data_IF_031660689173
#
_entry.id   IF_031660689173
#
_cell.length_a   1.000
_cell.length_b   1.000
_cell.length_c   1.000
_cell.angle_alpha   90.00
_cell.angle_beta   90.00
_cell.angle_gamma   90.00
#
_symmetry.space_group_name_H-M   'P 1'
#
loop_
_entity.id
_entity.type
_entity.pdbx_description
1 polymer ?
#
# COMPACT_ATOMS: atom_id res chain seq x y z
N UNK A 1 40.36 -6.40 25.37
CA UNK A 1 39.54 -7.40 25.99
C UNK A 1 38.35 -7.97 25.08
N UNK A 2 38.77 -8.92 24.10
CA UNK A 2 38.17 -9.93 23.06
C UNK A 2 37.54 -10.90 23.65
N UNK A 3 35.90 -10.71 23.31
CA UNK A 3 35.47 -11.88 23.41
C UNK A 3 34.66 -12.67 22.60
N UNK A 4 36.01 -13.49 22.30
CA UNK A 4 35.46 -14.86 21.55
C UNK A 4 33.98 -15.27 21.79
N UNK A 5 33.43 -15.45 20.51
CA UNK A 5 31.95 -15.91 20.22
C UNK A 5 32.48 -17.69 19.88
N UNK A 6 32.40 -18.92 20.65
CA UNK A 6 32.85 -20.07 20.14
C UNK A 6 31.26 -21.13 18.98
N UNK A 7 31.78 -21.08 18.47
CA UNK A 7 31.30 -21.86 16.78
C UNK A 7 31.08 -23.57 17.34
N UNK A 8 29.95 -23.96 17.91
CA UNK A 8 29.75 -25.61 17.83
C UNK A 8 29.06 -25.87 16.73
N UNK A 9 29.87 -26.18 15.91
CA UNK A 9 29.72 -27.30 14.71
C UNK A 9 29.11 -28.91 15.25
N UNK A 10 28.09 -29.14 15.04
CA UNK A 10 27.41 -30.30 15.22
C UNK A 10 27.61 -30.73 13.85
N UNK A 11 28.39 -31.65 13.55
CA UNK A 11 28.06 -32.50 12.54
C UNK A 11 27.10 -33.84 12.84
N UNK A 12 26.14 -33.74 11.77
CA UNK A 12 24.99 -34.58 11.71
C UNK A 12 25.56 -35.54 10.95
N UNK A 13 25.19 -37.16 10.80
CA UNK A 13 25.63 -38.28 10.08
C UNK A 13 24.94 -37.90 8.13
N UNK A 14 25.71 -38.04 7.22
CA UNK A 14 25.14 -38.37 6.37
C UNK A 14 24.39 -39.59 5.62
N UNK A 15 23.52 -39.87 5.86
CA UNK A 15 22.85 -41.00 4.80
C UNK A 15 22.25 -40.46 4.23
N UNK A 16 21.98 -40.90 2.57
CA UNK A 16 21.58 -40.74 1.05
C UNK A 16 19.98 -40.69 1.53
N UNK A 17 19.31 -39.81 1.09
CA UNK A 17 17.61 -39.99 0.85
C UNK A 17 17.20 -41.24 0.32
N UNK A 18 15.95 -42.13 0.31
CA UNK A 18 15.49 -42.94 -0.16
C UNK A 18 15.10 -42.26 -1.61
N UNK A 19 15.18 -43.02 -2.51
CA UNK A 19 14.12 -42.95 -3.74
C UNK A 19 12.49 -42.91 -3.96
N UNK A 20 12.18 -41.74 -3.92
CA UNK A 20 10.78 -41.69 -4.00
C UNK A 20 10.32 -42.34 -5.90
N UNK A 21 9.94 -43.06 -5.92
CA UNK A 21 8.93 -43.29 -7.16
C UNK A 21 7.58 -42.67 -7.06
N UNK A 22 7.96 -41.61 -8.10
CA UNK A 22 6.81 -40.67 -8.47
C UNK A 22 5.46 -41.90 -8.83
N UNK A 23 4.09 -42.34 -8.09
CA UNK A 23 2.98 -42.68 -8.30
C UNK A 23 2.08 -41.62 -7.88
N UNK A 24 1.24 -40.89 -9.16
CA UNK A 24 0.41 -39.83 -8.79
C UNK A 24 -1.28 -40.75 -9.14
N UNK A 25 -1.85 -40.81 -8.02
CA UNK A 25 -2.76 -40.78 -7.83
C UNK A 25 -3.89 -41.28 -6.05
N UNK A 26 -4.15 -40.29 -5.52
CA UNK A 26 -5.07 -40.57 -4.56
C UNK A 26 -3.97 -40.44 -3.26
N UNK A 27 -4.42 -39.10 -2.30
CA UNK A 27 -4.37 -38.62 -1.25
C UNK A 27 -5.16 -37.81 -0.61
N UNK A 28 -6.69 -37.93 -0.24
CA UNK A 28 -7.75 -36.73 0.13
C UNK A 28 -6.65 -37.33 1.86
N UNK A 29 -6.67 -35.29 1.62
CA UNK A 29 -6.72 -35.11 3.29
C UNK A 29 -7.94 -34.33 3.68
N UNK A 30 -8.73 -34.20 4.40
CA UNK A 30 -9.37 -33.36 5.06
C UNK A 30 -9.12 -32.75 6.12
N UNK A 31 -9.16 -31.05 5.89
CA UNK A 31 -8.47 -30.35 6.86
C UNK A 31 -9.95 -29.49 7.22
N UNK A 32 -10.41 -29.77 8.06
CA UNK A 32 -11.25 -28.79 8.31
C UNK A 32 -10.83 -27.60 9.36
N UNK A 33 -11.20 -26.12 8.35
CA UNK A 33 -10.26 -24.80 8.98
C UNK A 33 -12.08 -24.38 8.09
N UNK A 34 -12.89 -24.00 8.92
CA UNK A 34 -14.15 -22.45 9.02
C UNK A 34 -13.25 -21.22 8.84
N UNK A 35 -13.09 -21.16 7.26
CA UNK A 35 -13.15 -20.19 6.57
C UNK A 35 -13.90 -19.34 6.26
N UNK A 36 -15.22 -18.33 6.87
CA UNK A 36 -15.42 -17.54 6.57
C UNK A 36 -15.51 -16.93 5.51
N UNK A 37 -15.86 -17.71 3.91
CA UNK A 37 -16.05 -17.59 2.99
C UNK A 37 -17.50 -16.39 2.32
N UNK A 38 -17.57 -15.31 2.90
CA UNK A 38 -18.85 -14.53 2.05
C UNK A 38 -18.35 -14.27 0.74
N UNK A 39 -19.60 -14.89 -0.29
CA UNK A 39 -19.36 -14.99 -1.26
C UNK A 39 -19.25 -13.13 -1.97
N UNK A 40 -18.63 -12.73 -2.64
CA UNK A 40 -18.81 -11.37 -3.46
C UNK A 40 -20.13 -12.19 -4.37
N UNK A 41 -21.14 -11.05 -4.81
CA UNK A 41 -22.41 -11.74 -6.47
C UNK A 41 -21.72 -11.67 -7.07
N UNK A 42 -21.88 -12.93 -7.48
CA UNK A 42 -21.00 -13.32 -8.95
C UNK A 42 -21.81 -12.70 -9.97
N UNK A 43 -22.20 -11.75 -10.30
CA UNK A 43 -22.00 -11.09 -12.02
C UNK A 43 -21.60 -11.65 -13.01
N UNK A 44 -21.96 -12.82 -13.76
CA UNK A 44 -22.29 -12.56 -15.15
C UNK A 44 -20.57 -13.23 -15.92
N UNK A 45 -20.90 -14.35 -17.36
CA UNK A 45 -19.93 -15.05 -17.84
C UNK A 45 -19.06 -13.96 -18.32
N UNK A 46 -17.62 -14.40 -18.05
CA UNK A 46 -16.26 -13.88 -18.29
C UNK A 46 -15.92 -14.40 -19.76
N UNK A 47 -16.75 -14.60 -20.94
CA UNK A 47 -16.77 -14.73 -21.96
C UNK A 47 -17.03 -13.64 -23.28
N UNK A 48 -16.73 -11.96 -23.14
CA UNK A 48 -16.82 -11.10 -24.32
C UNK A 48 -16.03 -9.85 -23.64
N UNK A 49 -14.56 -10.11 -23.12
CA UNK A 49 -13.46 -9.14 -23.40
C UNK A 49 -12.72 -9.40 -24.93
N UNK A 50 -13.37 -8.21 -25.70
CA UNK A 50 -12.48 -7.72 -26.69
C UNK A 50 -11.14 -7.70 -26.35
N UNK A 51 -10.48 -7.56 -26.93
CA UNK A 51 -9.20 -7.12 -27.07
C UNK A 51 -8.93 -5.13 -27.20
N UNK A 52 -9.10 -4.66 -25.93
CA UNK A 52 -9.17 -3.34 -25.47
C UNK A 52 -7.49 -2.96 -26.14
N UNK A 53 -7.14 -1.99 -27.37
CA UNK A 53 -6.46 -1.51 -28.66
C UNK A 53 -5.42 -1.02 -27.03
N UNK A 54 -4.12 -1.13 -27.02
CA UNK A 54 -2.95 0.39 -26.20
C UNK A 54 -3.49 1.57 -26.01
N UNK A 55 -4.16 1.94 -26.62
CA UNK A 55 -5.23 3.48 -27.29
C UNK A 55 -5.65 3.84 -26.03
N UNK A 56 -6.94 2.68 -26.07
CA UNK A 56 -7.88 2.73 -25.00
C UNK A 56 -7.64 2.46 -23.46
N UNK A 57 -6.46 1.90 -23.23
CA UNK A 57 -6.22 1.80 -21.24
C UNK A 57 -6.11 2.90 -20.97
N UNK A 58 -5.80 4.53 -21.88
CA UNK A 58 -5.95 5.54 -21.27
C UNK A 58 -6.74 6.08 -19.96
N UNK A 59 -8.14 5.42 -20.09
CA UNK A 59 -9.48 6.13 -19.67
C UNK A 59 -8.88 4.96 -18.39
N UNK A 60 -8.53 6.12 -17.05
CA UNK A 60 -8.48 5.46 -15.89
C UNK A 60 -9.36 4.12 -15.58
N UNK A 61 -9.31 2.86 -15.17
CA UNK A 61 -9.68 1.93 -14.20
C UNK A 61 -10.74 3.10 -13.40
N UNK A 62 -10.04 4.08 -12.36
CA UNK A 62 -10.71 4.49 -11.18
C UNK A 62 -11.91 5.81 -12.03
N UNK A 63 -12.08 6.13 -13.25
CA UNK A 63 -13.56 6.90 -13.37
C UNK A 63 -14.22 6.27 -13.62
N UNK A 64 -13.98 4.55 -13.72
CA UNK A 64 -15.11 3.68 -13.95
C UNK A 64 -15.73 3.23 -12.47
N UNK A 65 -14.51 3.22 -11.71
CA UNK A 65 -15.23 2.55 -10.39
C UNK A 65 -15.01 2.79 -8.95
N UNK A 66 -14.24 4.40 -9.20
CA UNK A 66 -13.05 4.96 -8.53
C UNK A 66 -13.77 6.66 -7.88
N UNK A 67 -14.92 7.00 -8.89
CA UNK A 67 -15.28 8.35 -8.51
C UNK A 67 -14.55 9.19 -8.83
N UNK A 68 -13.21 9.08 -9.76
CA UNK A 68 -12.13 10.12 -9.88
C UNK A 68 -12.57 10.77 -11.29
N UNK A 69 -12.38 12.11 -10.85
CA UNK A 69 -12.69 13.35 -11.98
C UNK A 69 -12.47 12.40 -13.23
N UNK A 70 -12.81 13.02 -14.07
CA UNK A 70 -12.90 12.63 -15.47
C UNK A 70 -11.49 13.05 -16.86
N UNK A 71 -11.56 14.21 -16.08
CA UNK A 71 -10.22 14.93 -16.20
C UNK A 71 -8.84 14.54 -16.05
N UNK A 72 -9.40 13.35 -15.17
CA UNK A 72 -8.09 13.11 -14.34
C UNK A 72 -7.81 11.45 -15.02
N UNK A 73 -6.14 10.67 -15.33
CA UNK A 73 -5.85 9.93 -15.66
C UNK A 73 -4.76 9.06 -15.40
N UNK A 74 -4.03 7.98 -15.86
CA UNK A 74 -2.78 7.52 -15.37
C UNK A 74 -1.93 8.40 -14.75
N UNK A 75 -0.98 8.27 -13.78
CA UNK A 75 -0.25 9.35 -13.16
C UNK A 75 1.32 9.06 -14.46
N UNK A 76 1.80 9.83 -14.58
CA UNK A 76 3.45 10.06 -14.95
C UNK A 76 4.22 10.64 -14.01
N UNK A 77 5.76 9.79 -13.78
CA UNK A 77 5.99 9.84 -12.49
C UNK A 77 6.89 11.06 -12.69
N UNK A 78 7.44 12.17 -11.63
CA UNK A 78 8.02 13.06 -11.52
C UNK A 78 9.28 12.57 -12.27
N UNK A 79 9.73 11.86 -11.82
CA UNK A 79 11.41 11.45 -12.58
C UNK A 79 11.16 10.06 -13.99
N UNK A 80 10.21 10.80 -14.70
CA UNK A 80 10.03 9.85 -15.95
C UNK A 80 10.82 10.44 -17.27
N UNK A 81 11.37 11.27 -17.36
CA UNK A 81 12.80 11.47 -18.13
C UNK A 81 13.62 11.44 -17.74
N UNK A 82 14.28 10.43 -16.63
CA UNK A 82 14.99 9.12 -16.78
C UNK A 82 14.34 8.01 -16.67
N UNK A 83 13.11 7.48 -17.17
CA UNK A 83 12.81 6.09 -16.42
C UNK A 83 12.81 5.60 -18.44
N UNK A 84 13.40 4.31 -18.23
CA UNK A 84 13.44 3.38 -19.30
C UNK A 84 12.73 3.12 -20.64
N UNK A 85 10.77 3.13 -19.65
CA UNK A 85 9.88 2.58 -20.39
C UNK A 85 9.48 3.72 -21.46
N UNK A 86 9.23 3.79 -22.83
CA UNK A 86 8.51 4.25 -23.52
C UNK A 86 7.16 4.94 -23.51
N UNK A 87 6.02 3.83 -22.49
CA UNK A 87 4.89 4.44 -22.19
C UNK A 87 5.27 4.98 -20.52
N UNK A 88 5.04 6.37 -20.81
CA UNK A 88 5.40 7.25 -19.45
C UNK A 88 4.57 6.82 -18.13
N UNK A 89 3.44 6.49 -18.61
CA UNK A 89 2.45 5.73 -17.92
C UNK A 89 2.54 4.74 -16.95
N UNK A 90 3.57 4.06 -17.44
CA UNK A 90 4.33 2.98 -16.74
C UNK A 90 5.69 3.24 -16.30
N UNK A 91 5.79 2.98 -14.40
CA UNK A 91 6.51 3.06 -13.24
C UNK A 91 7.36 1.82 -13.27
N UNK A 92 8.83 1.56 -13.86
CA UNK A 92 9.31 0.41 -13.85
C UNK A 92 10.25 0.80 -12.10
N UNK A 93 9.26 0.03 -11.33
CA UNK A 93 10.25 -0.18 -9.97
C UNK A 93 11.14 -1.43 -10.17
N UNK A 94 12.41 -1.30 -9.75
CA UNK A 94 13.81 -2.08 -9.44
C UNK A 94 14.58 -1.85 -8.77
N UNK A 95 15.19 -3.39 -8.35
CA UNK A 95 15.75 -2.93 -7.29
C UNK A 95 17.66 -2.65 -8.32
N UNK A 96 17.68 -3.00 -9.18
CA UNK A 96 18.69 -3.22 -10.02
C UNK A 96 19.60 -1.28 -9.65
N UNK A 97 20.46 -1.62 -8.97
CA UNK A 97 21.32 -0.53 -8.67
C UNK A 97 21.62 0.76 -9.64
N UNK A 98 22.30 0.04 -11.39
CA UNK A 98 22.81 0.55 -12.10
C UNK A 98 21.66 1.38 -13.01
N UNK A 99 20.28 0.89 -12.27
CA UNK A 99 19.18 1.99 -13.69
C UNK A 99 17.98 2.37 -13.23
N UNK A 100 17.98 2.64 -11.47
CA UNK A 100 16.63 2.98 -11.16
C UNK A 100 16.94 4.32 -11.23
N UNK A 101 15.81 5.44 -11.87
CA UNK A 101 15.37 6.99 -10.99
C UNK A 101 15.76 6.82 -9.15
N UNK A 102 15.21 5.71 -8.34
CA UNK A 102 15.25 5.84 -7.06
C UNK A 102 16.33 3.97 -6.56
N UNK A 103 17.11 4.74 -6.33
CA UNK A 103 17.77 3.23 -5.29
C UNK A 103 17.46 2.71 -4.67
N UNK A 104 16.34 1.83 -4.46
CA UNK A 104 15.15 1.47 -3.09
C UNK A 104 16.05 1.08 -2.34
N UNK A 105 17.40 0.85 -1.92
CA UNK A 105 18.36 0.24 -1.14
C UNK A 105 18.93 1.71 -0.06
N UNK A 106 19.78 2.50 -1.44
CA UNK A 106 20.05 3.29 -0.67
C UNK A 106 18.97 4.24 0.18
N UNK A 107 17.81 4.44 -0.60
CA UNK A 107 16.78 5.46 -0.13
C UNK A 107 16.01 4.71 0.93
N UNK A 108 16.31 3.54 1.21
CA UNK A 108 15.62 3.02 2.84
C UNK A 108 16.47 3.34 3.74
N UNK A 109 17.91 2.91 3.52
CA UNK A 109 18.77 2.94 4.52
C UNK A 109 19.13 4.55 5.13
N UNK A 110 18.82 5.69 4.11
CA UNK A 110 18.98 7.44 4.46
C UNK A 110 17.49 7.75 5.17
N UNK A 111 16.38 6.66 5.29
CA UNK A 111 14.94 7.13 6.06
C UNK A 111 15.83 7.44 7.61
N UNK A 112 15.60 8.29 7.49
CA UNK A 112 15.25 9.13 9.02
C UNK A 112 14.30 8.45 9.94
N UNK A 113 13.21 7.88 9.38
CA UNK A 113 12.37 6.77 10.17
C UNK A 113 13.12 5.54 10.16
N UNK A 114 14.17 4.85 9.62
CA UNK A 114 14.35 3.59 9.77
C UNK A 114 13.36 2.95 8.74
N UNK A 115 13.02 1.29 9.41
CA UNK A 115 12.52 0.43 8.83
C UNK A 115 10.79 0.83 8.62
N UNK A 116 10.43 1.77 9.58
CA UNK A 116 9.27 2.51 9.60
C UNK A 116 8.73 3.11 8.39
N UNK A 117 9.77 4.02 8.27
CA UNK A 117 9.52 4.91 6.63
C UNK A 117 9.40 4.31 5.79
N UNK A 118 9.06 2.84 5.39
CA UNK A 118 8.82 2.54 4.23
C UNK A 118 7.56 2.54 4.12
N UNK A 119 6.78 2.95 5.20
CA UNK A 119 5.11 2.90 5.16
C UNK A 119 4.40 4.43 3.85
N UNK A 120 3.82 3.64 3.33
CA UNK A 120 3.32 5.24 2.64
C UNK A 120 1.65 5.08 1.68
N UNK A 121 1.27 5.91 1.38
CA UNK A 121 0.33 6.15 0.34
C UNK A 121 0.92 6.74 -0.54
N UNK A 122 0.92 6.38 -1.78
CA UNK A 122 1.50 6.93 -3.09
C UNK A 122 1.25 8.20 -3.31
N UNK A 123 2.03 9.01 -3.76
CA UNK A 123 1.75 10.15 -4.30
C UNK A 123 0.89 11.09 -3.70
N UNK A 124 1.18 11.05 -2.42
CA UNK A 124 0.32 12.26 -1.60
C UNK A 124 1.24 13.63 -1.78
N UNK A 125 2.00 13.64 -2.26
CA UNK A 125 2.73 14.90 -2.24
C UNK A 125 2.27 15.93 -4.20
N UNK A 126 1.42 15.35 -4.39
CA UNK A 126 0.62 15.80 -5.55
C UNK A 126 -1.02 16.62 -5.13
N UNK A 127 -1.74 17.32 -5.40
CA UNK A 127 -2.93 18.26 -4.83
C UNK A 127 -3.65 16.83 -5.46
N UNK A 128 -3.75 16.13 -6.53
CA UNK A 128 -4.59 15.06 -6.49
C UNK A 128 -3.85 14.17 -6.40
N UNK A 129 -3.97 13.38 -4.87
CA UNK A 129 -3.25 12.08 -4.89
C UNK A 129 -3.77 10.69 -5.60
N UNK A 130 -2.71 9.66 -5.46
CA UNK A 130 -3.33 8.34 -6.39
C UNK A 130 -4.78 7.79 -5.75
N UNK A 131 -5.50 7.08 -6.83
CA UNK A 131 -6.44 6.24 -6.34
C UNK A 131 -6.02 4.83 -6.46
N UNK A 132 -6.42 3.95 -7.43
CA UNK A 132 -6.18 2.90 -7.51
C UNK A 132 -4.34 2.80 -8.05
N UNK A 133 -4.00 2.03 -7.04
CA UNK A 133 -2.46 1.33 -7.83
C UNK A 133 -2.48 -0.42 -8.51
N UNK A 134 -2.07 -0.03 -9.32
CA UNK A 134 -1.67 -2.05 -9.91
C UNK A 134 -0.44 -2.08 -10.09
N UNK A 135 0.22 -2.87 -9.42
CA UNK A 135 1.29 -3.24 -9.46
C UNK A 135 1.75 -5.14 -10.00
N UNK A 136 2.60 -4.97 -11.10
CA UNK A 136 2.79 -6.95 -11.35
C UNK A 136 4.73 -6.42 -11.12
N UNK A 137 4.38 -7.76 -10.75
CA UNK A 137 6.26 -7.91 -10.55
C UNK A 137 6.30 -8.62 -12.14
N UNK A 138 7.86 -8.51 -12.65
CA UNK A 138 8.26 -9.50 -13.77
C UNK A 138 9.41 -10.41 -13.86
N UNK A 139 10.06 -9.57 -12.38
CA UNK A 139 11.43 -10.44 -11.74
C UNK A 139 11.15 -10.77 -10.14
N UNK A 140 11.51 -11.76 -9.59
CA UNK A 140 11.60 -11.61 -8.07
C UNK A 140 12.94 -12.48 -7.90
N UNK A 141 12.99 -11.92 -6.32
CA UNK A 141 14.29 -12.67 -5.69
C UNK A 141 13.72 -14.37 -5.61
N UNK A 142 15.16 -15.12 -5.09
CA UNK A 142 14.58 -15.87 -4.93
C UNK A 142 14.11 -16.58 -3.36
N UNK A 143 14.23 -15.08 -2.25
CA UNK A 143 13.55 -15.32 -1.12
C UNK A 143 13.73 -13.68 -1.09
N UNK A 144 12.04 -13.36 0.07
CA UNK A 144 12.04 -12.39 0.58
C UNK A 144 11.53 -11.43 -0.59
N UNK A 145 11.27 -10.08 -0.54
CA UNK A 145 10.44 -8.96 -1.73
C UNK A 145 8.91 -8.45 -1.70
N UNK A 146 8.30 -9.43 -0.37
CA UNK A 146 6.92 -9.34 -0.46
C UNK A 146 6.56 -7.89 -0.10
N UNK A 147 5.43 -7.91 -0.41
CA UNK A 147 4.71 -6.45 -0.15
C UNK A 147 3.74 -6.45 0.88
N UNK A 148 3.56 -5.10 1.93
CA UNK A 148 2.75 -5.28 3.07
C UNK A 148 1.72 -4.28 2.57
N UNK A 149 0.60 -4.23 2.34
CA UNK A 149 -0.57 -3.68 3.25
C UNK A 149 -1.09 -3.02 4.45
N UNK A 150 -1.47 -2.09 5.06
CA UNK A 150 -2.18 -1.46 6.27
C UNK A 150 -3.73 -0.72 5.95
N UNK A 151 -4.85 -0.95 6.31
CA UNK A 151 -5.66 -0.53 6.24
C UNK A 151 -5.92 0.52 7.12
N UNK A 152 -5.87 1.95 6.53
CA UNK A 152 -5.97 3.22 7.10
C UNK A 152 -7.08 3.33 7.62
N UNK A 153 -8.58 2.75 6.93
CA UNK A 153 -9.84 2.71 7.76
C UNK A 153 -9.87 2.23 9.37
N UNK A 154 -9.11 0.67 9.41
CA UNK A 154 -9.06 0.01 10.69
C UNK A 154 -8.49 0.88 11.91
N UNK A 155 -7.17 1.30 11.04
CA UNK A 155 -6.54 2.47 11.95
C UNK A 155 -7.42 3.48 12.87
N UNK A 156 -7.52 3.91 12.06
CA UNK A 156 -8.57 5.05 12.31
C UNK A 156 -10.22 4.67 13.16
N UNK A 157 -10.79 3.34 12.80
CA UNK A 157 -11.64 2.90 13.61
C UNK A 157 -11.35 2.23 15.47
N UNK A 158 -9.61 2.33 15.37
CA UNK A 158 -9.12 1.52 17.12
C UNK A 158 -8.70 3.25 17.67
N UNK A 159 -8.85 4.65 16.93
CA UNK A 159 -8.78 5.61 17.69
C UNK A 159 -10.66 6.22 18.52
N UNK A 160 -10.26 6.29 19.46
CA UNK A 160 -11.34 7.04 20.20
C UNK A 160 -11.81 7.76 19.68
N UNK A 161 -12.99 8.08 19.90
CA UNK A 161 -14.04 8.95 19.41
C UNK A 161 -13.38 10.68 19.78
N UNK A 162 -13.27 10.85 20.58
CA UNK A 162 -12.21 11.95 20.99
C UNK A 162 -11.48 12.74 20.09
N UNK A 163 -10.20 11.57 20.03
CA UNK A 163 -9.14 11.90 19.27
C UNK A 163 -9.63 12.22 17.82
N UNK A 164 -10.34 10.88 17.09
CA UNK A 164 -10.83 11.37 16.11
C UNK A 164 -11.28 12.39 15.80
N UNK A 165 -12.16 13.04 16.77
CA UNK A 165 -12.67 14.39 16.73
C UNK A 165 -11.57 15.56 16.26
N UNK A 166 -10.22 15.35 17.33
CA UNK A 166 -9.49 16.52 17.24
C UNK A 166 -8.66 16.17 15.61
N UNK A 167 -8.32 15.03 15.47
CA UNK A 167 -7.82 14.70 14.44
C UNK A 167 -8.53 15.04 12.64
N UNK A 168 -9.90 15.22 13.18
CA UNK A 168 -10.11 15.57 12.02
C UNK A 168 -10.55 17.15 11.84
N UNK A 169 -10.00 17.66 12.40
CA UNK A 169 -10.05 19.41 12.26
C UNK A 169 -8.37 19.78 11.71
N UNK A 170 -7.25 18.54 11.36
CA UNK A 170 -6.03 18.58 11.13
C UNK A 170 -5.39 18.54 9.71
N UNK A 171 -4.86 19.48 9.28
CA UNK A 171 -3.82 19.41 8.24
C UNK A 171 -2.92 19.23 8.19
N UNK A 172 -2.29 18.01 7.03
CA UNK A 172 -0.85 17.91 6.94
C UNK A 172 -0.14 18.53 5.38
N UNK A 173 1.04 18.83 5.76
CA UNK A 173 1.93 19.14 4.30
C UNK A 173 2.62 17.54 4.01
N UNK A 174 2.54 16.92 2.70
CA UNK A 174 3.17 15.84 2.12
C UNK A 174 3.99 16.89 1.12
N UNK A 175 5.16 16.01 0.92
CA UNK A 175 6.31 16.40 0.02
C UNK A 175 7.26 15.48 -0.08
N UNK A 176 7.89 15.62 -1.50
CA UNK A 176 8.94 14.22 -2.02
C UNK A 176 10.15 15.10 -2.53
N UNK A 177 11.17 15.83 -1.53
CA UNK A 177 12.52 16.77 -2.23
C UNK A 177 13.26 15.77 -2.64
N UNK A 178 13.34 14.45 -1.98
CA UNK A 178 14.44 13.24 -3.07
C UNK A 178 14.39 13.80 -4.44
N UNK A 179 13.03 13.98 -4.73
CA UNK A 179 13.48 13.65 -6.85
C UNK A 179 13.98 15.09 -7.22
N UNK A 180 14.04 15.89 -6.44
CA UNK A 180 15.11 17.26 -6.82
C UNK A 180 16.31 16.84 -6.65
N UNK A 181 16.67 16.14 -5.58
CA UNK A 181 18.47 15.83 -5.49
C UNK A 181 18.74 14.90 -6.26
N UNK A 182 17.26 13.67 -6.59
CA UNK A 182 17.87 12.84 -7.87
C UNK A 182 18.37 13.45 -9.29
N UNK A 183 17.87 14.37 -9.50
CA UNK A 183 17.64 15.08 -11.05
C UNK A 183 19.11 15.80 -10.97
N UNK A 184 19.62 16.20 -9.69
CA UNK A 184 20.60 16.90 -9.61
C UNK A 184 22.05 16.37 -9.52
N UNK A 185 21.82 15.26 -8.55
CA UNK A 185 22.42 13.72 -9.01
C UNK A 185 23.18 13.43 -10.47
N UNK A 186 21.78 13.19 -10.85
CA UNK A 186 21.84 12.13 -12.10
C UNK A 186 21.96 13.21 -13.52
N UNK A 187 21.91 14.55 -13.62
CA UNK A 187 21.79 15.42 -14.42
C UNK A 187 20.78 15.60 -15.24
N UNK A 188 19.47 15.36 -14.99
CA UNK A 188 18.51 15.63 -15.61
C UNK A 188 17.05 16.16 -14.86
N UNK A 189 16.25 16.63 -15.69
CA UNK A 189 14.61 17.72 -15.15
C UNK A 189 13.99 16.85 -15.12
N UNK A 190 13.25 17.13 -13.74
CA UNK A 190 11.65 16.45 -13.69
C UNK A 190 10.71 16.91 -14.78
N UNK A 191 9.84 15.81 -14.68
CA UNK A 191 9.03 16.06 -15.74
C UNK A 191 8.02 17.41 -15.01
N UNK A 192 7.68 17.95 -15.96
CA UNK A 192 6.74 19.47 -15.72
C UNK A 192 5.33 18.98 -16.02
N UNK A 193 5.14 18.63 -17.44
CA UNK A 193 3.62 18.53 -17.88
C UNK A 193 2.73 17.39 -16.65
N UNK A 194 1.47 17.70 -17.66
CA UNK A 194 0.49 16.84 -16.46
C UNK A 194 0.60 15.46 -16.28
N UNK A 195 1.19 15.65 -14.75
CA UNK A 195 1.12 14.30 -14.26
C UNK A 195 0.05 13.33 -13.89
N UNK A 196 -1.53 13.26 -14.43
CA UNK A 196 -2.07 12.65 -14.79
C UNK A 196 -3.70 13.30 -14.11
N UNK A 197 -3.53 14.44 -14.02
CA UNK A 197 -4.40 15.51 -13.84
C UNK A 197 -3.81 17.24 -14.03
N UNK A 198 -5.18 17.86 -14.07
CA UNK A 198 -4.72 19.25 -15.01
C UNK A 198 -4.08 20.07 -13.55
N UNK A 199 -4.36 19.43 -12.01
CA UNK A 199 -3.91 20.11 -11.04
C UNK A 199 -2.68 19.63 -10.94
N UNK A 200 -2.37 18.13 -11.16
CA UNK A 200 -0.70 18.32 -11.07
C UNK A 200 0.14 18.33 -12.25
N UNK A 201 0.80 19.75 -11.87
CA UNK A 201 1.25 20.30 -13.41
C UNK A 201 2.52 21.07 -12.91
N UNK A 202 3.60 21.09 -13.52
CA UNK A 202 5.07 21.93 -13.31
C UNK A 202 5.95 21.10 -12.01
N UNK A 203 6.46 22.13 -11.43
CA UNK A 203 7.88 21.63 -10.34
C UNK A 203 7.05 21.10 -8.77
N UNK A 204 6.65 21.91 -8.54
CA UNK A 204 5.34 21.36 -7.02
C UNK A 204 5.40 20.14 -6.84
N UNK A 205 6.60 19.51 -6.29
CA UNK A 205 5.83 17.97 -5.03
C UNK A 205 5.65 18.21 -3.95
N UNK A 206 4.61 19.03 -3.51
CA UNK A 206 4.22 19.72 -2.37
C UNK A 206 2.72 20.18 -2.19
N UNK A 207 2.09 19.18 -1.24
CA UNK A 207 0.53 19.39 -1.12
C UNK A 207 0.03 19.50 0.05
N UNK A 208 -1.26 20.06 0.44
CA UNK A 208 -1.63 20.10 1.89
C UNK A 208 -2.72 19.09 2.14
N UNK A 209 -3.06 17.97 3.04
CA UNK A 209 -4.48 17.52 2.68
C UNK A 209 -4.84 17.51 4.23
N UNK A 210 -6.10 17.11 4.56
CA UNK A 210 -6.86 16.55 5.66
C UNK A 210 -6.06 15.26 5.95
N UNK A 211 -5.89 15.70 7.71
CA UNK A 211 -4.97 14.16 8.23
C UNK A 211 -5.87 12.98 7.91
N UNK A 212 -7.51 13.34 8.28
CA UNK A 212 -8.51 12.70 8.06
C UNK A 212 -9.02 12.72 6.69
N UNK A 213 -9.43 11.77 5.70
CA UNK A 213 -9.74 11.85 4.39
C UNK A 213 -11.28 11.18 4.23
N UNK A 214 -12.10 11.72 3.72
CA UNK A 214 -13.23 10.45 3.20
C UNK A 214 -12.88 9.87 2.25
N UNK A 215 -12.88 8.32 1.77
CA UNK A 215 -13.44 7.88 0.19
C UNK A 215 -14.47 8.23 -0.32
N UNK A 216 -14.31 8.90 -1.79
CA UNK A 216 -15.22 9.16 -2.04
C UNK A 216 -16.28 8.16 -2.95
N UNK A 217 -15.96 7.15 -2.84
CA UNK A 217 -16.47 5.56 -3.22
C UNK A 217 -17.49 4.95 -2.38
N UNK A 218 -16.78 4.89 -0.82
CA UNK A 218 -17.61 4.17 0.48
C UNK A 218 -18.47 5.48 1.08
N UNK A 219 -17.63 6.41 1.45
CA UNK A 219 -18.17 7.53 2.15
C UNK A 219 -17.23 7.25 3.44
N UNK A 220 -16.53 6.21 3.95
CA UNK A 220 -15.55 6.39 4.74
C UNK A 220 -14.82 6.96 4.82
N UNK A 221 -14.24 7.06 6.59
CA UNK A 221 -13.15 8.35 6.45
C UNK A 221 -12.21 7.18 7.01
N UNK A 222 -11.17 7.80 6.34
CA UNK A 222 -9.43 6.97 6.96
C UNK A 222 -8.42 7.69 7.12
N UNK A 223 -7.79 7.44 8.07
CA UNK A 223 -6.42 8.02 8.38
C UNK A 223 -5.25 8.37 6.74
N UNK A 224 -4.98 9.74 6.45
CA UNK A 224 -4.21 9.54 5.51
C UNK A 224 -2.61 10.54 6.05
N UNK A 225 -2.56 11.40 6.97
CA UNK A 225 -1.80 11.98 7.81
C UNK A 225 0.16 11.14 8.53
N UNK A 226 0.26 10.23 7.77
CA UNK A 226 1.15 9.23 8.02
C UNK A 226 1.78 8.71 6.54
N UNK A 227 2.94 8.66 7.11
CA UNK A 227 4.12 7.32 6.45
C UNK A 227 5.44 8.47 5.71
N UNK A 228 6.29 8.27 4.75
CA UNK A 228 7.06 9.16 4.05
C UNK A 228 6.82 10.62 3.53
N UNK A 229 6.11 10.72 2.97
CA UNK A 229 5.59 11.91 2.66
C UNK A 229 4.92 12.87 3.13
N UNK A 230 4.33 12.44 4.38
CA UNK A 230 4.11 13.66 5.01
C UNK A 230 5.15 13.76 6.32
N UNK A 231 5.26 15.31 6.17
CA UNK A 231 6.67 16.00 6.35
C UNK A 231 6.14 17.01 7.85
N UNK A 232 5.05 17.07 8.06
CA UNK A 232 4.48 18.15 9.08
C UNK A 232 3.17 17.93 9.13
N UNK A 233 2.17 17.70 10.17
CA UNK A 233 0.99 18.22 10.83
C UNK A 233 0.84 19.61 10.79
N UNK A 234 -0.15 20.47 9.96
CA UNK A 234 0.10 21.85 9.78
C UNK A 234 -0.36 22.47 10.97
N UNK A 235 -1.07 22.59 11.84
CA UNK A 235 -1.73 22.82 12.65
C UNK A 235 -1.48 22.95 14.10
N UNK A 236 -0.13 21.68 14.25
CA UNK A 236 0.27 21.51 15.51
C UNK A 236 2.29 22.38 15.41
N UNK A 237 2.50 22.19 16.75
CA UNK A 237 3.87 22.85 16.91
C UNK A 237 4.68 21.43 16.45
N UNK A 238 5.53 21.70 16.11
CA UNK A 238 7.07 20.41 15.25
C UNK A 238 7.03 19.35 16.05
N UNK A 239 7.00 19.62 18.02
CA UNK A 239 6.75 18.41 18.41
C UNK A 239 5.83 17.69 18.58
N UNK A 240 4.42 18.09 18.68
CA UNK A 240 3.56 17.33 18.71
C UNK A 240 2.97 17.07 17.37
N UNK A 241 3.37 17.60 16.19
CA UNK A 241 3.26 16.90 15.03
C UNK A 241 4.17 15.50 14.66
N UNK A 242 5.61 15.53 15.54
CA UNK A 242 6.14 14.57 15.02
C UNK A 242 6.09 13.27 15.91
N UNK A 243 5.39 13.53 17.29
CA UNK A 243 4.97 12.99 18.31
C UNK A 243 3.26 11.81 17.74
N UNK A 244 2.86 12.91 17.03
CA UNK A 244 1.23 12.37 16.35
C UNK A 244 1.69 11.07 15.04
N UNK A 245 2.75 11.62 14.20
CA UNK A 245 3.04 11.34 13.39
C UNK A 245 3.82 9.49 13.56
N UNK A 246 4.73 9.57 14.50
CA UNK A 246 5.48 8.52 15.45
C UNK A 246 4.34 7.69 15.96
N UNK A 247 3.16 8.05 16.60
CA UNK A 247 2.14 7.21 17.05
C UNK A 247 1.10 6.15 16.16
N UNK A 248 1.20 7.47 14.59
CA UNK A 248 0.13 6.69 13.32
C UNK A 248 1.12 5.60 13.04
N UNK A 249 2.48 5.75 12.56
CA UNK A 249 3.45 4.75 12.28
C UNK A 249 3.72 3.82 13.69
N UNK A 250 3.75 3.82 14.65
CA UNK A 250 3.28 2.69 15.72
C UNK A 250 2.59 1.88 15.50
N UNK A 251 1.04 2.62 15.54
CA UNK A 251 -0.27 1.84 15.11
C UNK A 251 -0.02 1.13 14.05
N UNK A 252 0.79 0.94 13.03
CA UNK A 252 0.66 0.73 11.61
C UNK A 252 1.46 -0.57 12.45
N UNK A 253 2.77 -0.45 12.44
CA UNK A 253 3.56 -1.62 12.67
C UNK A 253 3.06 -2.34 13.90
N UNK A 254 2.84 -2.13 14.73
CA UNK A 254 2.66 -3.02 16.08
C UNK A 254 1.08 -3.68 16.12
N UNK A 255 0.12 -3.22 15.40
CA UNK A 255 -1.08 -3.95 15.02
C UNK A 255 -1.37 -4.95 13.29
N UNK A 256 -1.00 -5.68 13.74
CA UNK A 256 -0.47 -6.99 13.31
C UNK A 256 -2.34 -7.63 12.20
N UNK A 257 -3.62 -7.07 13.19
CA UNK A 257 -4.34 -7.30 12.35
C UNK A 257 -5.22 -6.33 11.17
N UNK A 258 -4.32 -5.36 11.13
CA UNK A 258 -4.72 -4.28 10.14
C UNK A 258 -4.01 -4.02 9.11
N UNK A 259 -2.56 -5.29 9.18
CA UNK A 259 -1.64 -5.51 7.88
C UNK A 259 -2.27 -6.82 6.91
N UNK A 260 -1.53 -6.62 5.72
CA UNK A 260 -2.21 -7.94 4.80
C UNK A 260 -0.53 -7.73 4.21
N UNK A 261 0.00 -9.26 4.32
CA UNK A 261 1.48 -9.35 3.89
C UNK A 261 1.15 -10.25 2.76
N UNK A 262 1.63 -9.56 1.55
CA UNK A 262 1.31 -10.71 0.40
C UNK A 262 2.63 -10.97 0.04
N UNK A 263 2.98 -12.48 -0.66
CA UNK A 263 3.82 -13.33 -0.74
C UNK A 263 4.36 -13.43 -2.01
N UNK A 264 4.53 -12.94 -3.06
CA UNK A 264 4.96 -13.23 -4.49
C UNK A 264 5.46 -14.36 -4.81
N UNK A 265 4.78 -15.19 -5.81
CA UNK A 265 4.91 -16.53 -5.67
C UNK A 265 5.35 -16.65 -7.14
N UNK A 266 4.93 -16.06 -8.23
CA UNK A 266 5.25 -16.01 -9.77
C UNK A 266 5.34 -14.69 -10.48
N UNK A 267 6.09 -14.72 -11.61
CA UNK A 267 6.60 -13.55 -12.47
C UNK A 267 5.01 -13.36 -13.00
N UNK A 268 4.96 -12.33 -12.80
CA UNK A 268 3.24 -11.54 -13.47
C UNK A 268 2.05 -11.91 -12.47
N UNK A 269 2.27 -12.16 -10.84
CA UNK A 269 1.80 -11.55 -10.06
C UNK A 269 1.67 -10.42 -10.04
N UNK A 270 -0.07 -9.93 -9.41
CA UNK A 270 -0.37 -8.79 -9.70
C UNK A 270 -1.44 -8.48 -8.72
N UNK A 271 -1.18 -7.27 -8.09
CA UNK A 271 -1.73 -7.09 -6.94
C UNK A 271 -2.79 -5.35 -7.56
N UNK A 272 -4.06 -4.91 -6.49
CA UNK A 272 -4.86 -4.24 -6.90
C UNK A 272 -5.30 -3.45 -5.69
N UNK A 273 -5.01 -1.92 -5.12
CA UNK A 273 -4.95 -1.69 -4.34
C UNK A 273 -5.38 -0.09 -4.07
N UNK A 274 -6.63 0.31 -3.36
CA UNK A 274 -7.17 1.45 -3.50
C UNK A 274 -6.25 2.18 -2.36
N UNK A 275 -5.16 3.15 -2.63
CA UNK A 275 -4.32 4.03 -1.97
C UNK A 275 -5.14 5.09 -1.19
N UNK A 276 -6.19 5.17 -1.44
CA UNK A 276 -7.59 6.41 -0.19
C UNK A 276 -7.65 5.56 0.76
N UNK A 277 -7.04 4.37 1.31
CA UNK A 277 -7.68 3.90 2.64
C UNK A 277 -6.76 2.65 2.79
N UNK A 278 -5.64 2.68 2.29
CA UNK A 278 -4.14 1.95 2.22
C UNK A 278 -3.45 2.53 2.11
N UNK A 279 -2.15 2.16 3.33
CA UNK A 279 -1.03 2.16 3.68
C UNK A 279 -0.19 1.00 3.09
N UNK A 280 0.91 1.42 2.26
CA UNK A 280 1.60 -0.24 2.22
C UNK A 280 3.48 0.29 1.86
N UNK A 281 3.99 -1.16 2.24
CA UNK A 281 5.46 -1.08 2.20
C UNK A 281 6.04 -1.99 1.64
N UNK A 282 7.37 -1.89 0.68
CA UNK A 282 7.81 -3.18 0.08
C UNK A 282 9.18 -3.72 1.29
N UNK A 283 8.93 -4.81 1.63
CA UNK A 283 9.99 -5.80 2.33
C UNK A 283 11.51 -5.55 1.75
N UNK A 284 12.19 -5.40 2.15
CA UNK A 284 13.52 -5.36 1.47
C UNK A 284 14.69 -6.36 2.39
N UNK A 285 13.38 -7.55 2.30
CA UNK A 285 14.38 -8.62 3.00
C UNK A 285 15.13 -9.82 2.22
N UNK A 286 15.10 -8.92 0.88
CA UNK A 286 16.05 -9.56 -0.10
C UNK A 286 17.51 -9.19 -0.79
N UNK A 287 18.22 -8.51 0.21
CA UNK A 287 19.43 -7.91 -0.01
C UNK A 287 20.36 -9.18 -0.73
N UNK A 288 21.26 -9.21 -1.87
CA UNK A 288 21.86 -10.24 -2.02
C UNK A 288 21.26 -11.78 -2.78
N UNK A 289 19.48 -11.86 -2.86
CA UNK A 289 18.81 -13.03 -3.20
C UNK A 289 18.36 -12.56 -5.20
N UNK A 290 19.12 -11.48 -5.50
CA UNK A 290 18.35 -11.41 -7.04
C UNK A 290 17.74 -10.24 -7.14
N UNK A 291 17.41 -10.23 -8.23
CA UNK A 291 16.36 -8.84 -9.20
C UNK A 291 15.16 -8.39 -8.50
N UNK A 292 14.17 -7.78 -7.38
CA UNK A 292 13.12 -7.62 -7.70
C UNK A 292 12.30 -6.57 -8.81
N UNK A 293 11.80 -6.86 -10.00
CA UNK A 293 11.62 -5.92 -10.78
C UNK A 293 10.12 -5.98 -11.44
N UNK A 294 9.49 -4.78 -11.75
CA UNK A 294 7.94 -4.81 -11.77
C UNK A 294 7.16 -3.62 -12.80
N UNK A 295 6.51 -3.58 -12.97
CA UNK A 295 5.66 -2.26 -13.57
C UNK A 295 4.29 -1.77 -12.80
N UNK A 296 4.28 -0.70 -12.32
CA UNK A 296 3.36 0.27 -11.53
C UNK A 296 2.52 0.86 -12.70
N UNK A 297 1.23 0.87 -12.50
CA UNK A 297 0.32 1.77 -13.15
C UNK A 297 -0.48 2.47 -11.89
N UNK A 298 -0.46 3.80 -11.80
CA UNK A 298 -0.95 4.37 -10.59
C UNK A 298 -2.73 5.53 -10.89
N UNK A 299 -3.60 5.18 -10.89
CA UNK A 299 -4.60 5.87 -11.36
C UNK A 299 -4.49 7.48 -10.45
N UNK A 300 -5.05 8.82 -10.85
CA UNK A 300 -5.06 9.52 -10.13
C UNK A 300 -6.52 10.08 -9.68
N UNK A 301 -6.68 10.12 -8.45
CA UNK A 301 -8.37 10.85 -8.15
C UNK A 301 -8.33 11.77 -8.08
N UNK A 302 -9.14 11.91 -6.97
CA UNK A 302 -9.76 13.51 -6.38
C UNK A 302 -8.92 14.45 -5.65
N UNK A 303 -8.98 15.24 -5.67
CA UNK A 303 -8.58 16.21 -4.14
C UNK A 303 -8.87 15.45 -2.86
N UNK A 304 -7.82 15.19 -2.08
CA UNK A 304 -8.20 14.43 -0.63
C UNK A 304 -8.58 15.91 0.07
N UNK A 305 -10.23 15.36 0.34
CA UNK A 305 -10.99 15.88 1.29
C UNK A 305 -11.44 15.45 2.87
N UNK A 306 -11.93 16.07 3.43
CA UNK A 306 -12.67 15.11 4.67
C UNK A 306 -14.19 15.91 4.91
N UNK A 307 -15.36 15.04 4.96
CA UNK A 307 -16.76 15.22 5.10
C UNK A 307 -17.19 14.69 6.58
N UNK A 308 -17.70 16.10 7.32
CA UNK A 308 -18.22 15.63 8.23
C UNK A 308 -19.42 14.52 8.55
N UNK A 309 -20.14 14.10 7.26
CA UNK A 309 -21.10 13.43 7.33
C UNK A 309 -20.74 12.28 6.73
N UNK A 310 -19.45 11.62 6.73
CA UNK A 310 -18.93 10.64 6.63
C UNK A 310 -19.02 9.57 7.89
N UNK A 311 -18.93 8.19 7.51
CA UNK A 311 -19.32 7.42 8.99
C UNK A 311 -17.88 6.88 8.87
N UNK A 312 -17.47 6.32 9.70
CA UNK A 312 -16.31 5.48 9.92
C UNK A 312 -16.61 4.10 9.61
N UNK A 313 -15.85 3.37 9.03
CA UNK A 313 -15.96 2.19 8.19
C UNK A 313 -16.60 0.86 8.97
N UNK A 314 -16.35 0.73 10.32
CA UNK A 314 -17.06 0.23 11.45
C UNK A 314 -18.74 0.28 11.42
N UNK A 315 -18.68 1.40 11.90
CA UNK A 315 -20.52 2.18 11.68
C UNK A 315 -21.03 2.00 10.36
N UNK A 316 -20.34 1.99 9.18
CA UNK A 316 -21.11 1.60 8.26
C UNK A 316 -21.51 0.06 7.60
N UNK A 317 -20.59 -0.78 8.44
CA UNK A 317 -20.70 -1.93 8.09
C UNK A 317 -21.70 -2.31 9.27
N UNK A 318 -21.96 -1.81 10.56
CA UNK A 318 -22.75 -2.13 11.69
C UNK A 318 -24.00 -1.52 11.30
N UNK A 319 -23.95 -0.47 10.34
CA UNK A 319 -25.34 -0.25 9.87
C UNK A 319 -25.81 -0.94 9.10
N UNK A 320 -25.11 -1.43 7.93
CA UNK A 320 -25.53 -2.56 6.95
C UNK A 320 -25.81 -3.78 7.48
N UNK A 321 -25.19 -4.48 8.45
CA UNK A 321 -25.68 -5.34 9.03
C UNK A 321 -27.14 -5.18 9.91
N UNK A 322 -27.57 -5.00 10.93
CA UNK A 322 -28.54 -4.07 11.20
C UNK A 322 -29.64 -3.64 10.05
N UNK A 323 -29.62 -3.85 8.71
CA UNK A 323 -30.41 -3.24 8.01
C UNK A 323 -30.94 -4.31 7.26
N UNK A 324 -29.74 -4.97 7.30
CA UNK A 324 -29.79 -7.07 6.84
C UNK A 324 -30.75 -7.73 8.25
N UNK A 325 -30.52 -7.06 9.52
CA UNK A 325 -31.44 -8.09 10.62
C UNK A 325 -30.75 -9.11 10.99
N UNK A 326 -29.31 -8.71 10.66
CA UNK A 326 -28.12 -9.48 11.58
C UNK A 326 -28.07 -8.90 12.44
N UNK A 327 -28.88 -9.32 13.95
CA UNK A 327 -28.61 -8.56 15.20
C UNK A 327 -27.55 -9.28 15.80
N UNK A 328 -26.24 -8.83 16.43
CA UNK A 328 -25.65 -9.49 16.87
C UNK A 328 -26.33 -9.06 18.23
N UNK A 329 -26.64 -9.85 18.92
CA UNK A 329 -26.78 -10.11 20.72
C UNK A 329 -25.92 -10.19 21.42
N UNK A 330 -25.90 -9.21 22.00
CA UNK A 330 -24.28 -9.08 22.79
C UNK A 330 -24.51 -9.94 24.30
N UNK A 331 -25.34 -10.85 24.59
CA UNK A 331 -25.72 -11.35 25.58
C UNK A 331 -24.81 -12.49 25.82
N UNK A 332 -24.31 -13.55 24.73
CA UNK A 332 -23.76 -14.69 24.23
C UNK A 332 -22.28 -14.33 24.42
N UNK A 333 -21.65 -13.86 25.58
CA UNK A 333 -20.26 -14.17 25.71
C UNK A 333 -20.06 -15.62 27.02
N UNK A 334 -20.33 -16.54 26.54
CA UNK A 334 -20.14 -17.84 26.84
C UNK A 334 -18.85 -17.93 26.73
N UNK A 335 -18.12 -19.05 27.73
CA UNK A 335 -17.00 -19.10 27.86
C UNK A 335 -16.64 -19.84 26.34
N UNK A 336 -17.24 -20.43 25.53
CA UNK A 336 -16.81 -21.02 24.48
C UNK A 336 -16.24 -20.26 23.26
N UNK A 337 -16.72 -19.19 22.91
CA UNK A 337 -16.30 -18.54 22.08
C UNK A 337 -14.98 -17.64 22.10
N UNK A 338 -14.25 -18.07 23.32
CA UNK A 338 -12.88 -16.95 23.58
C UNK A 338 -12.01 -18.24 22.65
N UNK A 339 -12.36 -18.81 22.24
CA UNK A 339 -11.28 -20.10 21.93
C UNK A 339 -10.71 -20.01 20.03
N UNK A 340 -11.92 -18.46 19.81
CA UNK A 340 -11.43 -18.15 18.25
C UNK A 340 -10.50 -17.16 18.03
N UNK A 341 -10.05 -17.09 19.16
CA UNK A 341 -8.99 -15.78 18.88
C UNK A 341 -7.49 -15.99 19.68
N UNK A 342 -6.77 -17.14 19.37
CA UNK A 342 -5.77 -17.07 19.95
C UNK A 342 -4.35 -17.38 18.68
#
# INVERSE_FOLDING_TARGET
>A
MSAETVHLKAQLPQTPPPELVHDPLKAKSTVHGSLIREPMPLMGSLNHFKPISRTNCKRNFATVWGNSPKENYLHIHPLNNFNDDLDKNLNVITSYQARPAEDIFRNSAERHLGARGGWHADIGYEPHSADYTVLKLTQLPESGGDTLWASSCEIYDKISPAYRSFLETLTATFEQPRYFQTCKEKGFELYTDSRGSPANVGTSLKAHHPVVRTNPVTGWKSLLGVGNHCQKIDDLTAEESRRLHDWFLQMIVETPDVQCRFRWNNPYDTAIWDNRTLFHTANLDYAGCGLRTGHRAVGIGEEAYFDPASSTRREALDAEKRAKGEVFDGKNRGPENLLAME
#
